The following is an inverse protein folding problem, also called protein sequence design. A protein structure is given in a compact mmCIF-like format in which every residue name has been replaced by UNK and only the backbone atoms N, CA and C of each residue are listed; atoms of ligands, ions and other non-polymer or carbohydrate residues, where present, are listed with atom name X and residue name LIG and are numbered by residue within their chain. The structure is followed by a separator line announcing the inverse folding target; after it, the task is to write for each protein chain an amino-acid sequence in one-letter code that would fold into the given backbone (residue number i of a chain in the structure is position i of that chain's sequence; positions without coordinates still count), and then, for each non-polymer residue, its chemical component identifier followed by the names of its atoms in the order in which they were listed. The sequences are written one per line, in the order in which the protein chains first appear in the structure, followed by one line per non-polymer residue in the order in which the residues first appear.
data_IF_647623257685
#
_entry.id   IF_647623257685
#
_cell.length_a   1.000
_cell.length_b   1.000
_cell.length_c   1.000
_cell.angle_alpha   90.00
_cell.angle_beta   90.00
_cell.angle_gamma   90.00
#
_symmetry.space_group_name_H-M   'P 1'
#
loop_
_entity.id
_entity.type
_entity.pdbx_description
1 polymer ?
#
# COMPACT_ATOMS: atom_id res chain seq x y z
N UNK A 1 -4.73 10.01 -33.01
CA UNK A 1 -4.51 8.87 -31.83
C UNK A 1 -4.85 8.48 -30.77
N UNK A 2 -5.77 7.30 -31.20
CA UNK A 2 -6.80 7.06 -30.08
C UNK A 2 -6.11 7.20 -28.25
N UNK A 3 -6.81 7.24 -27.77
CA UNK A 3 -6.25 7.12 -26.21
C UNK A 3 -7.09 6.05 -25.01
N UNK A 4 -6.47 5.79 -23.91
CA UNK A 4 -6.89 5.33 -22.77
C UNK A 4 -6.97 5.99 -21.74
N UNK A 5 -8.13 6.36 -21.09
CA UNK A 5 -7.79 7.59 -19.62
C UNK A 5 -8.65 6.53 -18.55
N UNK A 6 -8.03 6.31 -17.53
CA UNK A 6 -8.39 6.04 -15.98
C UNK A 6 -7.98 7.15 -15.29
N UNK A 7 -9.29 7.41 -14.40
CA UNK A 7 -9.41 8.24 -13.61
C UNK A 7 -9.79 8.03 -12.74
N UNK A 8 -9.32 7.75 -11.02
CA UNK A 8 -10.18 7.74 -9.90
C UNK A 8 -10.27 9.21 -8.93
N UNK A 9 -11.51 9.30 -8.39
CA UNK A 9 -11.83 10.13 -7.52
C UNK A 9 -11.96 10.14 -6.58
N UNK A 10 -11.11 10.82 -5.41
CA UNK A 10 -11.30 10.76 -3.40
C UNK A 10 -11.23 11.45 -3.03
N UNK A 11 -12.22 11.92 -2.09
CA UNK A 11 -11.87 12.90 -1.23
C UNK A 11 -11.75 14.53 -1.99
N UNK A 12 -11.77 14.61 -2.92
CA UNK A 12 -11.52 15.83 -3.78
C UNK A 12 -10.30 15.73 -4.62
N UNK A 13 -9.24 14.70 -4.77
CA UNK A 13 -8.02 14.46 -5.00
C UNK A 13 -8.38 13.43 -6.16
N UNK A 14 -7.62 13.55 -7.42
CA UNK A 14 -7.72 12.49 -8.77
C UNK A 14 -6.91 12.61 -8.72
N UNK A 15 -6.70 11.30 -9.36
CA UNK A 15 -5.82 10.57 -10.10
C UNK A 15 -5.73 10.15 -11.25
N UNK A 16 -5.09 10.28 -12.40
CA UNK A 16 -5.27 10.41 -13.62
C UNK A 16 -4.23 9.59 -14.13
N UNK A 17 -4.36 8.22 -14.89
CA UNK A 17 -3.34 7.50 -15.79
C UNK A 17 -4.14 7.91 -17.70
N UNK A 18 -2.85 8.32 -18.58
CA UNK A 18 -3.58 8.01 -19.51
C UNK A 18 -2.13 6.93 -20.54
N UNK A 19 -2.76 6.21 -20.83
CA UNK A 19 -1.93 5.91 -22.10
C UNK A 19 -2.40 6.31 -23.63
N UNK A 20 -1.71 6.01 -24.69
CA UNK A 20 -1.76 6.30 -25.97
C UNK A 20 -1.65 5.07 -26.57
N UNK A 21 -2.59 4.74 -27.64
CA UNK A 21 -2.62 3.75 -28.41
C UNK A 21 -1.69 4.05 -29.54
N UNK A 22 -1.10 3.35 -29.74
CA UNK A 22 0.79 3.70 -30.70
C UNK A 22 0.23 2.92 -32.38
N UNK A 23 -1.24 2.77 -32.60
CA UNK A 23 -1.35 1.62 -33.73
C UNK A 23 -3.09 1.81 -34.16
N UNK A 24 -3.36 2.03 -34.72
CA UNK A 24 -4.76 1.65 -35.07
C UNK A 24 -5.76 0.32 -35.59
N UNK A 25 -4.94 -0.40 -34.93
CA UNK A 25 -5.12 -2.33 -34.90
C UNK A 25 -5.51 -2.07 -33.69
N UNK A 26 -6.52 -3.55 -33.46
CA UNK A 26 -7.45 -3.76 -32.28
C UNK A 26 -5.99 -4.82 -31.57
N UNK A 27 -4.64 -5.21 -32.11
CA UNK A 27 -3.47 -5.83 -31.09
C UNK A 27 -3.06 -4.27 -30.57
N UNK A 28 -2.85 -3.33 -31.16
CA UNK A 28 -2.39 -2.22 -30.36
C UNK A 28 -3.08 -1.84 -29.35
N UNK A 29 -4.08 -1.83 -29.58
CA UNK A 29 -5.25 -1.70 -28.33
C UNK A 29 -5.41 -1.85 -27.00
N UNK A 30 -5.42 -3.56 -27.74
CA UNK A 30 -5.06 -4.61 -26.39
C UNK A 30 -4.23 -4.29 -25.83
N UNK A 31 -2.89 -4.24 -25.92
CA UNK A 31 -1.30 -4.01 -25.74
C UNK A 31 -1.69 -2.61 -24.61
N UNK A 32 -2.36 -1.58 -24.91
CA UNK A 32 -2.50 -0.50 -24.57
C UNK A 32 -3.49 -0.47 -23.33
N UNK A 33 -4.23 -1.39 -23.17
CA UNK A 33 -4.94 -1.76 -22.39
C UNK A 33 -4.56 -2.50 -21.75
N UNK A 34 -3.73 -3.38 -21.73
CA UNK A 34 -3.01 -4.75 -20.38
C UNK A 34 -1.64 -3.57 -19.86
N UNK A 35 -1.53 -2.21 -20.13
CA UNK A 35 -0.35 -1.57 -19.55
C UNK A 35 -1.12 -0.72 -18.66
N UNK A 36 -2.49 -0.01 -19.30
CA UNK A 36 -3.42 -0.13 -18.64
C UNK A 36 -4.05 -0.13 -17.17
N UNK A 37 -4.19 -1.26 -17.74
CA UNK A 37 -4.86 -2.47 -16.35
C UNK A 37 -3.98 -2.64 -15.39
N UNK A 38 -2.36 -2.69 -15.87
CA UNK A 38 -1.29 -2.79 -15.03
C UNK A 38 -1.14 -1.55 -14.00
N UNK A 39 -1.28 -0.32 -14.65
CA UNK A 39 -0.92 0.69 -14.25
C UNK A 39 -2.14 1.01 -13.13
N UNK A 40 -2.66 1.23 -13.41
CA UNK A 40 -4.53 1.25 -12.87
C UNK A 40 -4.28 0.36 -11.43
N UNK A 41 -3.98 -1.00 -11.42
CA UNK A 41 -4.47 -1.88 -10.66
C UNK A 41 -2.99 -1.35 -8.96
N UNK A 42 -1.85 -0.91 -10.06
CA UNK A 42 -0.94 -0.30 -8.94
C UNK A 42 -1.16 0.91 -8.68
N UNK A 43 -1.60 1.93 -9.30
CA UNK A 43 -2.31 3.04 -8.45
C UNK A 43 -3.38 2.87 -7.34
N UNK A 44 -4.66 1.89 -7.38
CA UNK A 44 -5.38 1.45 -6.33
C UNK A 44 -4.50 1.06 -5.85
N UNK A 45 -3.39 -0.09 -5.69
CA UNK A 45 -2.47 -0.82 -4.45
C UNK A 45 -2.38 0.34 -3.85
N UNK A 46 -1.54 1.43 -4.31
CA UNK A 46 -0.79 2.56 -3.80
C UNK A 46 -1.77 3.24 -3.24
N UNK A 47 -3.23 3.71 -3.49
CA UNK A 47 -3.77 4.37 -2.38
C UNK A 47 -4.77 3.26 -1.14
N UNK A 48 -4.86 2.32 -1.38
CA UNK A 48 -5.23 1.08 -0.61
C UNK A 48 -3.77 1.27 0.54
N UNK A 49 -3.36 1.09 0.43
CA UNK A 49 -1.50 1.17 1.06
C UNK A 49 -1.61 2.52 1.94
N UNK A 50 -2.10 3.55 1.20
CA UNK A 50 -1.92 5.18 2.07
C UNK A 50 -2.84 4.84 2.95
N UNK A 51 -3.89 4.55 2.90
CA UNK A 51 -5.26 4.09 3.72
C UNK A 51 -5.10 3.38 4.63
N UNK A 52 -4.27 2.60 4.72
CA UNK A 52 -4.38 1.39 5.94
C UNK A 52 -3.33 2.18 6.61
N UNK A 53 -1.93 2.34 6.35
CA UNK A 53 -0.70 3.69 7.18
C UNK A 53 -1.51 4.65 7.60
N UNK A 54 -2.10 5.21 6.69
CA UNK A 54 -2.77 6.54 7.92
C UNK A 54 -3.65 5.75 9.05
N UNK A 55 -4.97 4.44 9.18
CA UNK A 55 -5.08 4.18 9.95
C UNK A 55 -4.73 3.42 11.41
N UNK A 56 -3.17 3.37 10.74
CA UNK A 56 -2.53 2.17 11.73
C UNK A 56 -1.95 3.41 12.46
N UNK A 57 -1.35 4.53 11.78
CA UNK A 57 -1.21 5.75 12.38
C UNK A 57 -1.64 6.28 14.07
N UNK A 58 -3.30 6.11 13.66
CA UNK A 58 -3.88 6.41 14.69
C UNK A 58 -4.33 5.79 15.80
N UNK A 59 -3.88 4.44 16.06
CA UNK A 59 -3.24 3.01 16.99
C UNK A 59 -2.97 3.92 17.52
N UNK A 60 -1.77 4.18 17.26
CA UNK A 60 -0.29 4.22 18.37
C UNK A 60 -0.54 5.77 19.52
N UNK A 61 -1.60 7.04 18.45
CA UNK A 61 -0.93 7.84 19.38
C UNK A 61 -2.74 7.97 20.52
N UNK A 62 -2.96 6.85 21.00
CA UNK A 62 -3.93 6.81 22.31
C UNK A 62 -2.82 6.47 23.53
N UNK A 63 -1.47 5.79 23.86
CA UNK A 63 -1.03 5.75 24.57
C UNK A 63 0.38 6.63 25.08
N UNK A 64 -0.22 7.91 25.11
CA UNK A 64 1.40 9.09 25.76
C UNK A 64 0.50 9.51 26.90
N UNK A 65 -0.25 8.71 28.03
CA UNK A 65 -0.13 9.48 29.32
C UNK A 65 0.54 8.44 30.05
N UNK A 66 0.98 8.83 31.59
CA UNK A 66 1.44 7.71 32.58
C UNK A 66 2.99 7.55 32.03
N UNK A 67 3.92 8.50 32.45
CA UNK A 67 5.09 8.69 33.91
C UNK A 67 6.09 7.52 33.56
N UNK A 68 7.04 8.95 34.12
CA UNK A 68 8.80 7.73 34.49
C UNK A 68 8.71 6.81 35.33
N UNK A 69 9.44 6.11 34.73
CA UNK A 69 10.39 5.04 35.76
C UNK A 69 11.38 4.43 34.85
N UNK A 70 12.54 4.73 34.78
CA UNK A 70 13.90 4.06 34.85
C UNK A 70 13.67 2.67 34.80
N UNK A 71 15.03 1.93 33.98
CA UNK A 71 15.75 0.96 34.31
C UNK A 71 15.29 -0.52 33.93
N UNK A 72 15.44 -1.51 33.04
CA UNK A 72 17.20 -1.90 33.14
C UNK A 72 16.99 -3.27 32.07
N UNK A 73 17.94 -3.39 31.03
CA UNK A 73 18.08 -4.45 30.32
C UNK A 73 18.41 -5.36 31.21
N UNK A 74 18.13 -6.89 31.02
CA UNK A 74 19.06 -7.65 30.91
C UNK A 74 19.41 -8.38 29.90
N UNK A 75 20.11 -9.13 29.00
CA UNK A 75 20.64 -10.04 28.24
C UNK A 75 20.90 -11.36 28.89
N UNK A 76 20.68 -12.38 27.90
CA UNK A 76 20.77 -13.72 27.70
C UNK A 76 20.38 -14.77 28.40
N UNK A 77 20.32 -15.88 28.45
CA UNK A 77 20.75 -16.94 27.99
C UNK A 77 19.90 -17.75 27.98
N UNK A 78 19.94 -19.12 27.47
CA UNK A 78 19.43 -20.50 27.06
C UNK A 78 19.55 -21.07 28.09
N UNK A 79 18.35 -22.22 28.76
CA UNK A 79 18.50 -23.18 29.45
C UNK A 79 17.46 -24.45 29.03
N UNK A 80 17.03 -25.46 28.39
CA UNK A 80 16.75 -25.93 28.17
C UNK A 80 16.49 -27.10 29.30
N UNK A 81 14.69 -27.87 29.40
CA UNK A 81 14.72 -29.16 29.92
C UNK A 81 13.54 -29.32 30.50
N UNK A 82 12.41 -30.75 29.90
CA UNK A 82 11.89 -31.91 30.87
C UNK A 82 10.03 -31.23 31.41
N UNK A 83 9.27 -31.88 30.33
CA UNK A 83 8.02 -32.39 31.24
C UNK A 83 7.79 -33.77 31.30
N UNK A 84 7.74 -34.65 31.89
CA UNK A 84 7.47 -36.45 31.83
C UNK A 84 5.97 -35.80 31.29
N UNK A 85 5.36 -36.87 30.88
CA UNK A 85 4.26 -37.63 30.67
C UNK A 85 4.29 -39.10 30.79
#
# INVERSE_FOLDING_TARGET
MPQIMFEVTRNGQVTQLQESVGGNDVGDLIKALKTMKEASNDALTKLLQEETAKNARKADEKDNDTDDTEEEEPTKEESRKKLKS
#
